data_IF_951147281476
#
_entry.id   IF_951147281476
#
_cell.length_a   1.000
_cell.length_b   1.000
_cell.length_c   1.000
_cell.angle_alpha   90.00
_cell.angle_beta   90.00
_cell.angle_gamma   90.00
#
_symmetry.space_group_name_H-M   'P 1'
#
loop_
_entity.id
_entity.type
_entity.pdbx_description
1 polymer ?
#
# COMPACT_ATOMS: atom_id res chain seq x y z
N UNK A 1 17.08 -50.82 35.11
CA UNK A 1 15.78 -50.67 33.97
C UNK A 1 15.53 -49.13 33.85
N UNK A 2 15.89 -48.81 35.37
CA UNK A 2 15.06 -46.92 35.08
C UNK A 2 16.07 -46.05 34.63
N UNK A 3 17.11 -46.10 34.20
CA UNK A 3 18.21 -45.30 33.65
C UNK A 3 17.73 -45.22 32.18
N UNK A 4 17.54 -46.25 31.75
CA UNK A 4 17.06 -46.45 30.17
C UNK A 4 15.75 -45.50 29.77
N UNK A 5 14.82 -45.75 31.00
CA UNK A 5 13.46 -44.84 30.14
C UNK A 5 14.02 -43.59 30.65
N UNK A 6 14.66 -43.37 31.73
CA UNK A 6 14.73 -41.50 32.00
C UNK A 6 15.33 -41.19 30.33
N UNK A 7 16.34 -41.95 30.20
CA UNK A 7 17.30 -41.32 29.12
C UNK A 7 16.51 -41.21 27.89
N UNK A 8 15.33 -41.97 27.43
CA UNK A 8 14.30 -42.58 26.05
C UNK A 8 13.52 -41.00 26.49
N UNK A 9 12.79 -40.91 27.59
CA UNK A 9 11.87 -39.38 27.96
C UNK A 9 12.89 -38.23 27.88
N UNK A 10 13.71 -38.32 28.08
CA UNK A 10 14.71 -37.11 27.69
C UNK A 10 14.63 -36.77 26.33
N UNK A 11 15.36 -37.82 25.67
CA UNK A 11 15.33 -37.62 24.14
C UNK A 11 13.93 -36.96 23.68
N UNK A 12 12.90 -37.65 24.10
CA UNK A 12 11.50 -37.83 23.06
C UNK A 12 10.95 -36.48 23.96
N UNK A 13 11.52 -35.60 24.78
CA UNK A 13 11.46 -34.12 25.25
C UNK A 13 11.98 -33.03 24.31
N UNK A 14 13.62 -33.72 23.98
CA UNK A 14 14.43 -33.08 23.06
C UNK A 14 13.92 -32.78 21.87
N UNK A 15 13.41 -34.12 21.42
CA UNK A 15 13.08 -33.92 19.76
C UNK A 15 11.71 -33.47 19.82
N UNK A 16 10.70 -33.25 20.97
CA UNK A 16 9.14 -32.35 20.84
C UNK A 16 9.61 -31.08 20.51
N UNK A 17 10.80 -30.15 21.67
CA UNK A 17 11.06 -28.98 21.56
C UNK A 17 11.63 -28.25 19.99
N UNK A 18 12.35 -29.38 19.27
CA UNK A 18 13.09 -29.14 17.76
C UNK A 18 11.82 -29.03 17.40
N UNK A 19 11.03 -29.97 17.37
CA UNK A 19 9.92 -29.82 16.58
C UNK A 19 9.09 -28.38 16.21
N UNK A 20 8.74 -28.50 18.01
CA UNK A 20 7.78 -26.91 18.40
C UNK A 20 8.82 -25.75 17.76
N UNK A 21 10.04 -25.48 17.92
CA UNK A 21 11.46 -24.68 17.75
C UNK A 21 10.84 -24.57 16.11
N UNK A 22 11.08 -25.36 14.70
CA UNK A 22 10.90 -25.31 13.52
C UNK A 22 9.37 -25.32 13.59
N UNK A 23 8.86 -25.49 13.90
CA UNK A 23 7.14 -25.33 13.57
C UNK A 23 6.69 -23.90 14.01
N UNK A 24 7.48 -23.27 14.82
CA UNK A 24 7.17 -21.77 15.31
C UNK A 24 8.05 -20.76 14.00
N UNK A 25 9.09 -21.47 13.42
CA UNK A 25 10.02 -20.70 12.66
C UNK A 25 8.94 -20.56 11.25
N UNK A 26 8.40 -21.74 10.87
CA UNK A 26 7.67 -21.87 9.72
C UNK A 26 6.78 -21.21 9.94
N UNK A 27 6.13 -20.87 10.81
CA UNK A 27 4.52 -20.16 11.29
C UNK A 27 4.98 -18.69 11.29
N UNK A 28 6.40 -18.67 11.41
CA UNK A 28 6.74 -16.93 11.27
C UNK A 28 7.18 -16.30 9.76
N UNK A 29 8.06 -17.59 9.02
CA UNK A 29 8.37 -17.37 7.86
C UNK A 29 6.43 -17.15 6.66
N UNK A 30 5.61 -17.82 7.32
CA UNK A 30 4.06 -17.61 6.59
C UNK A 30 4.04 -16.60 7.17
N UNK A 31 3.44 -16.04 8.40
CA UNK A 31 2.96 -14.57 8.83
C UNK A 31 3.56 -13.33 7.96
N UNK A 32 5.13 -13.61 7.75
CA UNK A 32 6.26 -12.29 7.53
C UNK A 32 5.10 -12.63 5.70
N UNK A 33 5.51 -13.63 5.11
CA UNK A 33 4.53 -13.46 3.67
C UNK A 33 3.23 -12.96 3.75
N UNK A 34 2.53 -13.57 4.83
CA UNK A 34 1.05 -12.55 4.73
C UNK A 34 1.35 -10.86 4.41
N UNK A 35 1.97 -10.71 5.70
CA UNK A 35 1.98 -10.03 5.75
C UNK A 35 2.61 -8.40 4.33
N UNK A 36 3.58 -9.24 4.17
CA UNK A 36 4.24 -8.83 3.01
C UNK A 36 3.03 -8.33 1.84
N UNK A 37 2.30 -10.06 1.58
CA UNK A 37 0.97 -9.65 0.33
C UNK A 37 -0.12 -8.54 0.87
N UNK A 38 -0.57 -9.04 2.12
CA UNK A 38 -1.08 -7.33 2.67
C UNK A 38 -0.80 -6.09 2.65
N UNK A 39 0.84 -5.99 2.75
CA UNK A 39 0.85 -4.54 2.52
C UNK A 39 0.65 -4.12 0.99
N UNK A 40 1.42 -4.91 0.20
CA UNK A 40 1.50 -4.83 -1.45
C UNK A 40 -0.16 -4.82 -1.53
N UNK A 41 -1.18 -5.25 -1.17
CA UNK A 41 -2.62 -5.54 -1.19
C UNK A 41 -2.82 -3.76 -1.02
N UNK A 42 -2.43 -4.05 -0.12
CA UNK A 42 -3.59 -2.16 0.72
C UNK A 42 -2.62 -1.12 -0.37
N UNK A 43 -1.31 -1.15 -0.47
CA UNK A 43 -0.73 0.05 -0.78
C UNK A 43 -1.22 -0.02 -2.89
N UNK A 44 -1.64 -1.11 -3.29
CA UNK A 44 -2.50 -1.26 -4.76
C UNK A 44 -4.02 -0.71 -4.27
N UNK A 45 -4.36 -0.97 -3.64
CA UNK A 45 -5.83 -0.11 -3.30
C UNK A 45 -5.48 1.52 -2.92
N UNK A 46 -4.42 2.20 -2.19
CA UNK A 46 -4.38 3.07 -2.32
C UNK A 46 -3.99 4.11 -3.56
N UNK A 47 -3.31 3.11 -4.28
CA UNK A 47 -3.37 3.73 -6.04
C UNK A 47 -4.31 3.72 -6.55
N UNK A 48 -4.82 2.89 -6.36
CA UNK A 48 -6.37 3.03 -7.13
C UNK A 48 -7.46 3.81 -6.65
N UNK A 49 -7.40 4.37 -4.82
CA UNK A 49 -8.54 4.99 -4.85
C UNK A 49 -7.52 6.21 -5.24
N UNK A 50 -6.45 6.80 -5.41
CA UNK A 50 -5.77 8.01 -5.43
C UNK A 50 -6.04 8.18 -7.22
N UNK A 51 -6.14 7.41 -8.29
CA UNK A 51 -6.51 7.35 -9.40
C UNK A 51 -8.20 8.04 -9.71
N UNK A 52 -8.98 6.84 -9.05
CA UNK A 52 -10.23 7.31 -8.95
C UNK A 52 -10.53 8.90 -8.54
N UNK A 53 -9.71 9.53 -7.19
CA UNK A 53 -10.17 10.86 -7.17
C UNK A 53 -9.64 11.82 -7.88
N UNK A 54 -8.41 11.23 -9.14
CA UNK A 54 -8.34 12.48 -9.67
C UNK A 54 -9.26 12.42 -10.94
N UNK A 55 -9.59 11.22 -11.55
CA UNK A 55 -10.98 11.15 -11.95
C UNK A 55 -11.92 11.88 -11.94
N UNK A 56 -12.79 11.91 -10.52
CA UNK A 56 -13.90 12.65 -9.89
C UNK A 56 -13.48 14.05 -10.20
N UNK A 57 -12.11 14.49 -9.82
CA UNK A 57 -11.58 15.99 -10.31
C UNK A 57 -12.15 16.27 -11.35
N UNK A 58 -11.35 15.58 -12.26
CA UNK A 58 -11.46 15.88 -13.56
C UNK A 58 -12.83 15.97 -14.18
N UNK A 59 -13.55 15.15 -13.69
CA UNK A 59 -15.16 15.29 -14.31
C UNK A 59 -15.84 16.22 -13.23
N UNK A 60 -15.11 16.86 -12.29
CA UNK A 60 -16.27 17.94 -11.86
C UNK A 60 -15.66 19.36 -12.90
N UNK A 61 -14.20 19.01 -12.81
CA UNK A 61 -13.97 20.34 -13.18
C UNK A 61 -14.34 20.98 -15.00
N UNK A 62 -14.14 19.66 -15.45
CA UNK A 62 -14.57 19.70 -16.76
C UNK A 62 -16.33 19.77 -16.73
N UNK A 63 -17.09 19.45 -15.74
CA UNK A 63 -18.54 19.78 -15.83
C UNK A 63 -18.97 21.22 -15.16
N UNK A 64 -17.30 22.04 -14.39
CA UNK A 64 -18.02 23.35 -13.74
C UNK A 64 -17.40 24.42 -15.29
N UNK A 65 -17.01 23.97 -16.65
CA UNK A 65 -16.95 24.61 -17.34
C UNK A 65 -15.30 25.18 -17.20
N UNK A 66 -14.73 24.86 -16.60
CA UNK A 66 -13.05 25.11 -15.85
C UNK A 66 -12.30 25.04 -17.17
N UNK A 67 -11.68 26.47 -17.75
CA UNK A 67 -10.81 26.20 -19.18
C UNK A 67 -9.24 25.12 -18.88
N UNK A 68 -9.47 24.26 -20.04
CA UNK A 68 -8.09 23.38 -20.41
C UNK A 68 -8.66 22.30 -19.33
N UNK A 69 -9.48 21.50 -18.71
CA UNK A 69 -10.08 20.71 -18.02
C UNK A 69 -10.71 19.67 -18.87
N UNK A 70 -10.66 18.25 -18.98
CA UNK A 70 -10.87 17.49 -19.50
C UNK A 70 -10.89 16.16 -18.89
N UNK A 71 -11.42 14.76 -18.85
CA UNK A 71 -11.35 13.92 -18.55
C UNK A 71 -10.59 13.19 -19.78
N UNK A 72 -8.99 12.45 -18.93
CA UNK A 72 -7.98 12.00 -19.96
C UNK A 72 -7.29 11.26 -18.60
N UNK A 73 -6.86 9.76 -19.39
CA UNK A 73 -5.84 8.67 -18.79
C UNK A 73 -4.29 9.54 -19.41
N UNK A 74 -4.24 10.35 -20.42
CA UNK A 74 -2.96 10.39 -20.81
C UNK A 74 -1.81 11.19 -19.84
N UNK A 75 -0.56 10.65 -19.67
CA UNK A 75 0.13 11.45 -18.64
C UNK A 75 0.38 12.60 -18.85
N UNK A 76 0.67 13.36 -20.00
CA UNK A 76 1.04 14.26 -20.72
C UNK A 76 0.22 14.99 -20.14
N UNK A 77 -1.52 14.84 -20.98
CA UNK A 77 -2.16 16.05 -20.49
C UNK A 77 -2.63 16.26 -19.31
N UNK A 78 -2.77 15.10 -17.99
CA UNK A 78 -2.93 15.04 -16.72
C UNK A 78 -1.84 16.01 -16.19
N UNK A 79 -0.60 16.14 -17.04
CA UNK A 79 0.93 16.48 -16.30
C UNK A 79 -0.17 18.38 -16.48
N UNK A 80 0.33 18.70 -17.63
CA UNK A 80 -0.61 19.91 -18.21
C UNK A 80 -1.28 20.61 -17.45
N UNK A 81 -2.76 19.53 -17.00
CA UNK A 81 -4.08 19.94 -16.51
C UNK A 81 -3.49 20.55 -14.85
N UNK A 82 -2.20 19.62 -14.14
CA UNK A 82 -1.73 19.77 -12.84
C UNK A 82 -1.11 20.90 -13.27
N UNK A 83 0.02 21.86 -14.23
CA UNK A 83 0.58 23.06 -14.18
C UNK A 83 -0.62 24.04 -14.08
N UNK A 84 -1.26 24.18 -15.03
CA UNK A 84 -2.75 24.79 -15.32
C UNK A 84 -3.59 25.34 -13.93
N UNK A 85 -3.64 23.76 -12.75
CA UNK A 85 -4.89 24.22 -11.41
C UNK A 85 -3.04 24.71 -10.87
N UNK A 86 -2.05 24.23 -10.53
CA UNK A 86 -1.23 25.34 -9.94
C UNK A 86 -0.92 26.45 -10.39
N UNK A 87 -0.97 27.07 -11.61
CA UNK A 87 -1.15 28.35 -11.96
C UNK A 87 -2.30 28.97 -11.70
N UNK A 88 -2.82 28.73 -11.98
CA UNK A 88 -4.57 29.46 -11.02
C UNK A 88 -4.52 29.50 -9.94
N UNK A 89 -4.30 28.69 -9.44
CA UNK A 89 -4.24 28.20 -7.87
C UNK A 89 -3.17 29.55 -7.08
N UNK A 90 -2.34 29.79 -8.22
CA UNK A 90 -1.17 30.70 -7.73
C UNK A 90 -1.59 31.89 -7.95
N UNK A 91 -2.22 32.19 -9.09
CA UNK A 91 -3.19 33.47 -9.16
C UNK A 91 -3.77 34.02 -8.39
N UNK A 92 -5.14 33.12 -7.92
CA UNK A 92 -6.08 33.36 -6.87
C UNK A 92 -5.21 33.79 -5.48
N UNK A 93 -4.31 33.66 -5.37
CA UNK A 93 -3.26 34.22 -4.11
C UNK A 93 -2.70 35.58 -4.57
N UNK A 94 -2.56 35.97 -5.75
CA UNK A 94 -1.73 37.09 -5.97
C UNK A 94 -2.71 38.23 -5.12
N UNK A 95 -1.91 39.43 -4.79
CA UNK A 95 -2.73 40.33 -4.52
C UNK A 95 -2.68 41.19 -5.66
N UNK A 96 -3.43 41.85 -6.00
CA UNK A 96 -4.15 42.55 -7.20
C UNK A 96 -3.50 44.13 -7.01
N UNK A 97 -2.03 44.78 -7.84
CA UNK A 97 -1.93 46.12 -7.30
C UNK A 97 -3.04 46.83 -8.42
N UNK A 98 -3.35 47.99 -7.02
CA UNK A 98 -4.16 48.50 -7.38
C UNK A 98 -3.97 49.57 -8.82
#
# INVERSE_FOLDING_TARGET
MEIQHVTEKHLYQQRLQLINKQKSKQDLVVLQQKHKDEMKATDMKLVLQLDQKVSDQQVVLEKAGVPGFFVTNNPLDVKVQMYLLDFILRLSKMKIPP
#
